data_IF_730354845884
#
_entry.id   IF_730354845884
#
_cell.length_a   1.000
_cell.length_b   1.000
_cell.length_c   1.000
_cell.angle_alpha   90.00
_cell.angle_beta   90.00
_cell.angle_gamma   90.00
#
_symmetry.space_group_name_H-M   'P 1'
#
loop_
_entity.id
_entity.type
_entity.pdbx_description
1 polymer ?
#
# COMPACT_ATOMS: atom_id res chain seq x y z
N UNK A 1 -8.59 -16.79 3.12
CA UNK A 1 -8.59 -17.04 4.18
C UNK A 1 -10.58 -16.78 5.00
N UNK A 2 -11.12 -17.72 5.56
CA UNK A 2 -12.51 -17.77 5.89
C UNK A 2 -12.39 -16.77 7.25
N UNK A 3 -13.35 -15.64 6.75
CA UNK A 3 -14.15 -15.18 8.50
C UNK A 3 -14.58 -16.22 8.84
N UNK A 4 -14.55 -16.37 9.86
CA UNK A 4 -15.68 -17.10 10.74
C UNK A 4 -17.20 -16.55 10.21
N UNK A 5 -18.40 -17.81 10.10
CA UNK A 5 -18.87 -17.47 9.35
C UNK A 5 -20.23 -16.09 9.58
N UNK A 6 -20.10 -15.92 11.05
CA UNK A 6 -20.33 -14.74 11.70
C UNK A 6 -19.99 -13.64 11.91
N UNK A 7 -18.69 -13.58 12.12
CA UNK A 7 -17.91 -12.45 11.55
C UNK A 7 -18.17 -12.19 9.96
N UNK A 8 -18.26 -12.99 8.90
CA UNK A 8 -18.80 -12.37 7.55
C UNK A 8 -20.13 -11.81 7.48
N UNK A 9 -20.79 -12.21 8.42
CA UNK A 9 -22.55 -11.58 8.24
C UNK A 9 -22.75 -10.56 8.88
N UNK A 10 -21.80 -10.20 9.84
CA UNK A 10 -21.81 -8.96 10.65
C UNK A 10 -21.46 -7.62 9.55
N UNK A 11 -20.30 -8.53 9.06
CA UNK A 11 -19.48 -7.72 7.89
C UNK A 11 -20.70 -7.30 6.42
N UNK A 12 -21.47 -8.36 6.56
CA UNK A 12 -21.75 -7.95 5.18
C UNK A 12 -23.32 -6.47 4.93
N UNK A 13 -23.91 -6.26 6.17
CA UNK A 13 -24.36 -5.00 6.12
C UNK A 13 -23.56 -3.57 5.84
N UNK A 14 -22.43 -4.10 5.73
CA UNK A 14 -21.21 -2.68 5.66
C UNK A 14 -20.26 -3.39 4.44
N UNK A 15 -20.35 -4.52 3.61
CA UNK A 15 -19.34 -4.65 2.94
C UNK A 15 -19.09 -4.04 1.58
N UNK A 16 -20.38 -3.22 1.12
CA UNK A 16 -20.13 -1.97 0.34
C UNK A 16 -19.79 -0.58 0.93
N UNK A 17 -19.70 -0.63 1.91
CA UNK A 17 -19.64 0.46 3.04
C UNK A 17 -18.08 0.91 2.73
N UNK A 18 -17.60 2.06 2.50
CA UNK A 18 -15.99 2.73 2.41
C UNK A 18 -15.63 2.44 3.80
N UNK A 19 -16.14 1.81 5.21
CA UNK A 19 -15.89 1.56 6.38
C UNK A 19 -15.86 0.74 6.87
N UNK A 20 -15.40 -0.47 5.80
CA UNK A 20 -15.78 -1.90 6.54
C UNK A 20 -13.71 -2.60 6.38
N UNK A 21 -13.10 -1.30 6.17
CA UNK A 21 -11.93 -1.71 6.73
C UNK A 21 -11.49 -1.39 7.96
N UNK A 22 -11.79 -0.36 8.55
CA UNK A 22 -12.02 0.27 9.97
C UNK A 22 -12.51 -0.57 11.22
N UNK A 23 -13.86 -1.45 10.73
CA UNK A 23 -14.89 -1.69 11.69
C UNK A 23 -13.77 -3.06 12.36
N UNK A 24 -13.12 -4.16 11.89
CA UNK A 24 -12.01 -4.97 12.19
C UNK A 24 -11.12 -3.96 13.56
N UNK A 25 -10.69 -2.83 13.46
CA UNK A 25 -10.20 -1.58 14.75
C UNK A 25 -11.38 -1.54 15.95
N UNK A 26 -12.40 -1.17 15.18
CA UNK A 26 -13.72 -0.69 16.20
C UNK A 26 -13.89 -2.42 16.88
N UNK A 27 -13.79 -3.14 16.98
CA UNK A 27 -14.38 -4.21 17.06
C UNK A 27 -12.86 -4.94 18.16
N UNK A 28 -11.87 -4.42 17.87
CA UNK A 28 -10.92 -4.60 18.96
C UNK A 28 -10.45 -3.62 19.90
N UNK A 29 -10.74 -2.29 19.91
CA UNK A 29 -11.66 -1.55 20.64
C UNK A 29 -12.66 -1.67 21.60
N UNK A 30 -13.42 -2.55 21.41
CA UNK A 30 -14.63 -2.70 22.15
C UNK A 30 -14.29 -3.83 23.21
N UNK A 31 -12.83 -4.98 22.44
CA UNK A 31 -12.89 -6.25 23.27
C UNK A 31 -11.99 -5.76 24.36
N UNK A 32 -10.79 -4.79 24.14
CA UNK A 32 -9.99 -4.30 24.96
C UNK A 32 -11.16 -3.39 26.10
N UNK A 33 -11.50 -3.02 25.56
CA UNK A 33 -12.71 -1.87 26.40
C UNK A 33 -13.82 -3.13 27.61
N UNK A 34 -14.23 -4.28 26.58
CA UNK A 34 -14.90 -5.23 27.76
C UNK A 34 -13.67 -5.33 28.29
N UNK A 35 -12.96 -6.45 28.42
CA UNK A 35 -11.28 -6.72 28.96
C UNK A 35 -10.86 -6.23 30.26
N UNK A 36 -11.34 -4.61 30.33
CA UNK A 36 -10.73 -3.77 31.13
C UNK A 36 -11.86 -4.01 32.10
N UNK A 37 -13.28 -3.16 31.47
CA UNK A 37 -14.55 -3.73 32.57
C UNK A 37 -14.34 -5.39 33.47
N UNK A 38 -13.93 -6.16 32.74
CA UNK A 38 -14.11 -7.48 33.44
C UNK A 38 -12.59 -7.39 34.50
N UNK A 39 -12.12 -6.36 34.89
CA UNK A 39 -10.94 -6.43 35.54
C UNK A 39 -9.50 -7.05 35.45
N UNK A 40 -9.52 -7.52 33.79
CA UNK A 40 -8.54 -8.18 33.40
C UNK A 40 -7.09 -7.12 32.81
N UNK A 41 -7.79 -6.18 32.57
CA UNK A 41 -6.64 -5.16 32.50
C UNK A 41 -6.51 -4.25 33.35
N UNK A 42 -5.64 -4.45 34.69
CA UNK A 42 -5.46 -3.85 35.38
C UNK A 42 -4.99 -2.12 35.48
N UNK A 43 -4.39 -1.72 34.19
CA UNK A 43 -3.55 -0.79 34.40
C UNK A 43 -4.06 0.46 33.54
N UNK A 44 -4.35 1.55 34.25
CA UNK A 44 -4.79 2.67 33.37
C UNK A 44 -4.39 3.10 32.16
N UNK A 45 -2.61 3.14 32.48
CA UNK A 45 -2.13 3.36 31.47
C UNK A 45 -1.80 2.50 30.08
N UNK A 46 -2.04 1.18 30.36
CA UNK A 46 -1.70 -0.23 29.50
C UNK A 46 -3.09 0.08 28.54
N UNK A 47 -4.06 0.19 29.17
CA UNK A 47 -5.73 0.48 28.83
C UNK A 47 -5.39 1.80 27.66
N UNK A 48 -4.77 2.64 27.82
CA UNK A 48 -5.54 3.85 27.27
C UNK A 48 -3.95 3.28 25.93
N UNK A 49 -2.87 3.13 25.90
CA UNK A 49 -2.03 2.72 25.24
C UNK A 49 -2.42 1.80 23.75
N UNK A 50 -3.14 0.67 24.11
CA UNK A 50 -4.09 -0.30 23.67
C UNK A 50 -5.26 0.54 22.85
N UNK A 51 -5.57 1.06 23.47
CA UNK A 51 -6.83 2.07 22.77
C UNK A 51 -6.49 2.94 21.85
N UNK A 52 -5.27 3.34 22.45
CA UNK A 52 -4.35 4.39 20.81
C UNK A 52 -3.78 3.69 19.89
N UNK A 53 -3.53 2.49 20.04
CA UNK A 53 -3.01 1.82 18.58
C UNK A 53 -4.33 1.78 17.96
N UNK A 54 -5.24 1.01 18.45
CA UNK A 54 -6.65 0.69 17.55
C UNK A 54 -6.88 2.12 16.83
N UNK A 55 -6.15 3.46 17.16
CA UNK A 55 -6.94 4.50 16.58
C UNK A 55 -6.14 4.87 15.75
N UNK A 56 -4.55 4.59 15.62
CA UNK A 56 -3.57 4.87 14.80
C UNK A 56 -4.06 3.53 13.42
N UNK A 57 -4.35 2.09 13.75
CA UNK A 57 -4.82 1.39 12.76
C UNK A 57 -6.63 2.59 12.00
N UNK A 58 -7.29 2.43 12.85
CA UNK A 58 -8.32 3.42 12.12
C UNK A 58 -8.22 4.48 11.31
N UNK A 59 -6.95 5.24 11.88
CA UNK A 59 -6.27 6.42 11.02
C UNK A 59 -5.56 6.49 9.73
N UNK A 60 -4.80 5.02 9.90
CA UNK A 60 -3.81 4.69 8.77
C UNK A 60 -5.01 3.90 7.42
N UNK A 61 -6.21 3.12 8.03
CA UNK A 61 -7.00 2.51 7.00
C UNK A 61 -7.63 3.85 6.71
N UNK A 62 -8.39 4.65 7.23
CA UNK A 62 -8.67 5.70 6.43
C UNK A 62 -7.96 6.81 5.92
N UNK A 63 -6.83 6.82 5.86
CA UNK A 63 -5.78 7.17 5.12
C UNK A 63 -5.73 6.95 3.80
N UNK A 64 -5.34 5.65 3.79
CA UNK A 64 -4.76 5.34 2.80
C UNK A 64 -6.64 4.96 1.40
N UNK A 65 -7.82 4.94 2.31
CA UNK A 65 -8.87 5.35 1.68
C UNK A 65 -9.35 6.93 1.42
N UNK A 66 -9.01 7.44 1.93
CA UNK A 66 -9.28 8.45 1.61
C UNK A 66 -7.96 9.03 -0.12
N UNK A 67 -6.90 8.50 -0.04
CA UNK A 67 -5.96 8.68 -0.89
C UNK A 67 -6.88 7.54 -2.20
N UNK A 68 -6.95 6.37 -2.15
CA UNK A 68 -7.97 5.97 -3.05
C UNK A 68 -8.92 6.87 -3.80
N UNK A 69 -9.52 6.93 -3.12
CA UNK A 69 -11.20 8.00 -3.14
C UNK A 69 -11.26 9.22 -3.61
N UNK A 70 -9.62 9.71 -3.46
CA UNK A 70 -9.36 11.26 -4.36
C UNK A 70 -8.45 11.19 -5.26
N UNK A 71 -9.07 10.42 -6.33
CA UNK A 71 -7.90 10.65 -7.29
C UNK A 71 -7.53 11.82 -7.63
N UNK A 72 -6.13 12.11 -8.64
CA UNK A 72 -5.83 13.86 -8.79
C UNK A 72 -6.87 13.66 -10.22
N UNK A 73 -7.27 15.18 -10.37
CA UNK A 73 -8.03 15.56 -10.71
C UNK A 73 -7.84 15.81 -12.44
N UNK A 74 -8.82 14.55 -13.11
CA UNK A 74 -8.38 14.60 -14.66
C UNK A 74 -7.84 15.67 -15.38
N UNK A 75 -8.17 17.12 -15.09
CA UNK A 75 -7.85 18.36 -15.57
C UNK A 75 -6.38 18.48 -15.44
N UNK A 76 -5.86 17.81 -14.34
CA UNK A 76 -4.83 18.33 -13.94
C UNK A 76 -3.19 17.02 -15.17
N UNK A 77 -3.75 16.39 -15.13
CA UNK A 77 -3.20 14.88 -16.09
C UNK A 77 -3.43 15.30 -17.34
N UNK A 78 -4.19 15.97 -17.94
CA UNK A 78 -4.76 16.75 -19.25
C UNK A 78 -3.39 17.91 -19.75
N UNK A 79 -3.55 18.70 -18.54
CA UNK A 79 -3.00 19.86 -18.82
C UNK A 79 -1.33 19.38 -18.58
N UNK A 80 -1.03 18.33 -17.68
CA UNK A 80 0.93 18.42 -17.78
C UNK A 80 1.29 17.74 -18.91
N UNK A 81 -0.03 16.62 -19.51
CA UNK A 81 0.34 15.85 -21.05
C UNK A 81 0.24 16.76 -21.82
N UNK A 82 -0.79 17.70 -22.13
CA UNK A 82 -0.82 18.92 -23.15
C UNK A 82 0.61 19.56 -23.16
N UNK A 83 0.90 20.52 -21.81
CA UNK A 83 2.20 20.88 -21.56
C UNK A 83 3.69 20.57 -22.21
N UNK A 84 3.97 18.60 -21.68
CA UNK A 84 5.17 18.04 -22.44
C UNK A 84 4.97 18.33 -23.93
N UNK A 85 3.22 17.57 -24.54
CA UNK A 85 3.32 17.61 -25.66
C UNK A 85 3.65 19.04 -26.70
N UNK A 86 3.30 20.18 -26.07
CA UNK A 86 3.76 21.45 -27.17
C UNK A 86 4.97 21.76 -26.69
N UNK A 87 6.04 21.32 -25.56
CA UNK A 87 7.46 21.41 -25.27
C UNK A 87 8.12 20.32 -26.14
N UNK A 88 7.49 18.93 -26.52
CA UNK A 88 8.23 17.88 -27.60
C UNK A 88 8.24 19.02 -29.15
N UNK A 89 6.66 19.12 -29.34
CA UNK A 89 6.26 20.21 -30.11
C UNK A 89 7.72 20.84 -30.90
N UNK A 90 7.23 21.56 -30.00
CA UNK A 90 8.48 23.01 -29.86
C UNK A 90 9.63 22.73 -30.09
N UNK A 91 10.49 21.86 -29.53
CA UNK A 91 11.23 21.23 -29.99
C UNK A 91 11.80 20.74 -30.83
N UNK A 92 11.09 19.74 -31.49
CA UNK A 92 10.84 19.45 -32.80
C UNK A 92 11.04 20.40 -33.78
N UNK A 93 10.04 21.50 -33.76
CA UNK A 93 10.36 22.87 -34.46
C UNK A 93 11.59 23.36 -34.61
N UNK A 94 11.95 23.84 -33.31
CA UNK A 94 13.12 23.95 -33.39
C UNK A 94 14.60 23.12 -33.77
N UNK A 95 14.73 22.68 -33.08
CA UNK A 95 16.05 21.37 -33.66
C UNK A 95 15.26 20.66 -35.03
N UNK A 96 14.40 20.88 -35.95
CA UNK A 96 13.77 20.38 -37.38
C UNK A 96 14.93 22.06 -37.59
N UNK A 97 14.46 23.22 -37.91
CA UNK A 97 15.43 24.27 -38.23
C UNK A 97 16.56 24.55 -38.17
N UNK A 98 17.39 24.17 -36.96
CA UNK A 98 18.65 24.39 -36.55
C UNK A 98 19.40 23.15 -37.30
N UNK A 99 18.51 21.66 -37.79
CA UNK A 99 19.56 21.03 -38.58
C UNK A 99 19.60 21.58 -40.25
N UNK A 100 18.58 21.77 -40.68
CA UNK A 100 18.63 22.27 -41.83
C UNK A 100 19.85 23.29 -42.09
N UNK A 101 19.74 24.51 -41.46
CA UNK A 101 20.84 25.69 -41.14
C UNK A 101 22.55 24.75 -40.75
N UNK A 102 22.32 23.98 -39.98
CA UNK A 102 23.22 23.15 -39.68
C UNK A 102 23.89 22.10 -40.65
N UNK A 103 23.18 21.24 -41.42
CA UNK A 103 23.31 20.31 -42.66
C UNK A 103 24.58 20.81 -43.55
N UNK A 104 24.07 22.50 -44.23
CA UNK A 104 25.05 23.23 -44.94
C UNK A 104 26.30 23.92 -44.43
N UNK A 105 26.70 23.78 -43.19
CA UNK A 105 27.61 24.25 -42.63
C UNK A 105 28.91 23.52 -41.64
N UNK A 106 28.37 22.54 -41.12
CA UNK A 106 29.00 21.19 -40.63
C UNK A 106 29.09 20.27 -40.75
N UNK A 107 27.92 19.92 -42.28
CA UNK A 107 27.99 18.40 -42.76
C UNK A 107 26.50 17.33 -42.18
N UNK A 108 26.71 16.04 -42.41
CA UNK A 108 25.71 15.35 -42.06
C UNK A 108 25.56 15.09 -40.77
N UNK A 109 26.55 14.84 -40.42
CA UNK A 109 26.91 14.31 -39.35
C UNK A 109 25.85 15.04 -38.04
N UNK A 110 25.98 16.14 -38.06
CA UNK A 110 25.11 17.07 -36.94
C UNK A 110 24.00 17.09 -36.99
N UNK A 111 23.16 16.78 -38.57
CA UNK A 111 21.70 16.72 -38.49
C UNK A 111 21.88 15.13 -37.63
N UNK A 112 22.52 13.95 -37.57
CA UNK A 112 22.14 12.55 -37.27
C UNK A 112 22.15 12.88 -35.64
N UNK A 113 23.24 13.93 -35.37
CA UNK A 113 22.85 14.30 -33.57
C UNK A 113 22.17 14.99 -32.92
N UNK A 114 21.82 15.78 -33.66
CA UNK A 114 20.53 16.99 -33.27
C UNK A 114 19.10 16.12 -33.49
N UNK A 115 18.91 15.54 -33.86
CA UNK A 115 18.12 14.18 -33.92
C UNK A 115 17.92 13.03 -33.01
N UNK A 116 18.92 12.81 -32.73
CA UNK A 116 19.30 12.24 -31.36
C UNK A 116 19.13 12.19 -30.45
N UNK A 117 19.39 13.76 -30.17
CA UNK A 117 19.24 14.62 -28.90
C UNK A 117 18.04 14.76 -28.66
N UNK A 118 17.01 15.67 -29.73
CA UNK A 118 16.05 15.70 -29.87
C UNK A 118 14.87 14.43 -29.36
N UNK A 119 14.96 13.16 -30.46
CA UNK A 119 14.61 11.81 -29.56
C UNK A 119 14.63 11.67 -28.34
N UNK A 120 15.84 11.34 -27.72
CA UNK A 120 16.11 11.01 -26.59
C UNK A 120 15.46 11.75 -25.33
N UNK A 121 15.32 13.79 -25.73
CA UNK A 121 14.83 14.07 -24.79
C UNK A 121 13.03 14.12 -24.89
N UNK A 122 12.54 13.82 -25.72
CA UNK A 122 11.06 13.56 -26.31
C UNK A 122 11.02 12.09 -25.50
N UNK A 123 11.82 11.28 -25.65
CA UNK A 123 11.81 9.68 -24.91
C UNK A 123 11.27 9.61 -23.31
N UNK A 124 12.55 10.80 -23.19
CA UNK A 124 12.35 10.76 -21.35
C UNK A 124 11.22 11.78 -20.69
N UNK A 125 10.52 12.64 -21.22
CA UNK A 125 9.84 13.64 -20.81
C UNK A 125 8.55 12.33 -21.47
N UNK A 126 8.30 11.46 -22.40
CA UNK A 126 7.12 10.65 -22.62
C UNK A 126 7.24 9.35 -21.75
N UNK A 127 8.89 8.93 -21.20
CA UNK A 127 9.00 7.58 -19.90
C UNK A 127 8.54 8.46 -18.38
N UNK A 128 8.64 9.59 -18.41
CA UNK A 128 7.71 10.16 -17.21
C UNK A 128 6.55 10.45 -17.12
N UNK A 129 5.81 10.86 -17.78
CA UNK A 129 4.36 10.96 -18.13
C UNK A 129 3.93 9.32 -17.60
N UNK A 130 4.52 8.18 -18.46
CA UNK A 130 4.31 7.19 -17.95
C UNK A 130 4.24 6.34 -16.63
N UNK A 131 5.41 6.92 -15.88
CA UNK A 131 5.95 6.48 -14.60
C UNK A 131 4.73 6.83 -14.02
N UNK A 132 4.75 8.53 -13.74
CA UNK A 132 3.71 8.94 -13.58
C UNK A 132 2.11 8.41 -13.61
N UNK A 133 1.52 8.12 -14.42
CA UNK A 133 0.54 7.38 -14.35
C UNK A 133 0.43 5.58 -14.01
N UNK A 134 1.40 4.96 -14.09
CA UNK A 134 1.77 4.44 -13.47
C UNK A 134 1.72 3.77 -11.59
N UNK A 135 2.36 5.04 -11.03
CA UNK A 135 2.26 5.70 -9.76
C UNK A 135 1.13 6.29 -8.89
N UNK A 136 -0.05 6.82 -10.20
CA UNK A 136 -1.14 7.24 -9.94
C UNK A 136 -2.21 6.20 -9.12
N UNK A 137 -1.64 4.68 -9.27
CA UNK A 137 -2.90 3.57 -8.77
C UNK A 137 -1.97 2.70 -8.52
N UNK A 138 -1.32 2.51 -7.49
CA UNK A 138 -0.53 1.45 -7.23
C UNK A 138 -0.66 -0.11 -7.05
N UNK A 139 -2.13 0.38 -6.97
CA UNK A 139 -2.85 -1.42 -5.89
C UNK A 139 -3.77 -1.65 -6.99
N UNK A 140 -3.93 -1.12 -8.81
CA UNK A 140 -4.11 -1.79 -9.56
C UNK A 140 -3.71 -3.07 -10.13
N UNK A 141 -2.81 -3.59 -9.90
CA UNK A 141 -2.06 -4.55 -10.11
C UNK A 141 -1.07 -4.67 -11.75
N UNK A 142 -1.16 -3.82 -12.36
CA UNK A 142 -1.12 -3.32 -13.76
C UNK A 142 0.44 -2.80 -13.77
N UNK A 143 0.68 -2.32 -12.93
CA UNK A 143 2.75 -1.60 -13.09
C UNK A 143 3.01 -2.95 -12.58
N UNK A 144 4.09 -3.29 -13.07
CA UNK A 144 5.16 -4.75 -13.04
C UNK A 144 6.02 -4.05 -11.59
N UNK A 145 6.12 -3.17 -11.71
CA UNK A 145 7.69 -2.73 -11.16
C UNK A 145 7.06 -1.32 -9.91
N UNK A 146 5.81 -0.77 -10.62
CA UNK A 146 5.56 0.16 -9.37
C UNK A 146 4.12 -0.24 -8.59
N UNK A 147 3.76 -1.16 -8.77
CA UNK A 147 2.46 -2.34 -8.22
C UNK A 147 3.31 -2.06 -6.30
N UNK A 148 2.15 -1.65 -5.42
CA UNK A 148 2.56 -2.10 -4.41
C UNK A 148 2.38 -3.71 -3.70
N UNK A 149 3.68 -4.25 -2.96
CA UNK A 149 4.15 -5.59 -2.99
C UNK A 149 3.04 -6.19 -2.09
N UNK A 150 1.99 -6.69 -2.16
CA UNK A 150 0.93 -7.03 -1.95
C UNK A 150 1.07 -8.38 -1.20
N UNK A 151 1.96 -9.36 -2.50
CA UNK A 151 1.90 -10.76 -2.11
C UNK A 151 3.21 -10.67 -1.04
N UNK A 152 4.24 -9.83 -0.74
CA UNK A 152 5.15 -10.01 0.05
C UNK A 152 4.46 -9.43 1.30
N UNK A 153 3.80 -8.44 1.14
CA UNK A 153 3.05 -8.00 2.88
C UNK A 153 2.43 -8.92 3.11
N UNK A 154 1.46 -9.93 2.52
CA UNK A 154 0.42 -10.69 2.72
C UNK A 154 1.68 -11.98 3.49
N UNK A 155 2.55 -11.90 2.85
CA UNK A 155 3.47 -13.56 3.11
C UNK A 155 4.31 -13.17 4.74
N UNK A 156 4.01 -11.70 4.80
CA UNK A 156 5.15 -11.22 5.83
C UNK A 156 4.10 -11.19 6.75
N UNK A 157 2.81 -11.02 6.59
CA UNK A 157 1.75 -11.16 7.76
C UNK A 157 1.82 -12.56 8.06
N UNK A 158 1.59 -13.29 7.05
CA UNK A 158 0.94 -14.74 7.63
C UNK A 158 2.60 -15.24 8.47
N UNK A 159 3.68 -14.96 7.91
CA UNK A 159 4.76 -15.30 9.06
C UNK A 159 4.62 -14.71 10.22
N UNK A 160 4.28 -13.93 10.78
CA UNK A 160 4.07 -13.39 12.15
C UNK A 160 3.33 -13.37 12.75
N UNK A 161 1.94 -13.81 12.16
CA UNK A 161 0.44 -14.62 12.62
C UNK A 161 1.11 -16.32 12.88
N UNK A 162 2.01 -16.63 12.18
CA UNK A 162 2.29 -17.89 12.79
C UNK A 162 3.52 -17.57 13.66
N UNK A 163 4.90 -16.98 13.95
CA UNK A 163 5.01 -16.58 15.17
C UNK A 163 4.27 -15.92 16.41
N UNK A 164 3.32 -15.45 16.17
CA UNK A 164 2.93 -14.93 17.30
C UNK A 164 1.99 -16.62 18.03
N UNK A 165 1.32 -17.29 17.28
CA UNK A 165 0.81 -18.85 17.36
C UNK A 165 1.81 -19.72 18.15
N UNK A 166 2.74 -19.72 17.50
CA UNK A 166 4.23 -20.44 18.46
C UNK A 166 4.85 -20.07 19.86
N UNK A 167 5.13 -18.48 20.07
CA UNK A 167 5.22 -17.33 20.99
C UNK A 167 3.57 -17.66 22.30
N UNK A 168 2.69 -17.73 21.76
CA UNK A 168 1.15 -17.92 22.12
C UNK A 168 1.00 -19.43 23.37
N UNK A 169 1.76 -20.27 22.16
CA UNK A 169 1.73 -21.84 23.02
C UNK A 169 3.18 -22.05 23.98
N UNK A 170 4.29 -21.74 23.30
CA UNK A 170 5.50 -21.68 24.31
C UNK A 170 5.60 -20.03 25.44
N UNK A 171 4.75 -19.80 26.10
CA UNK A 171 5.11 -18.94 27.16
C UNK A 171 6.03 -19.30 28.21
N UNK A 172 6.98 -18.40 28.63
CA UNK A 172 7.90 -17.95 29.34
C UNK A 172 7.81 -18.70 30.71
N UNK A 173 8.64 -19.48 31.12
CA UNK A 173 7.74 -19.62 33.20
C UNK A 173 7.48 -18.70 33.92
N UNK A 174 7.76 -17.35 34.36
CA UNK A 174 7.24 -16.52 34.48
C UNK A 174 5.98 -15.89 34.54
N UNK A 175 5.83 -16.45 33.39
CA UNK A 175 3.84 -15.96 32.94
C UNK A 175 3.08 -17.35 33.44
N UNK A 176 3.56 -18.46 33.36
CA UNK A 176 2.87 -19.45 33.48
C UNK A 176 3.01 -19.80 34.92
N UNK A 177 4.13 -18.71 35.90
CA UNK A 177 3.85 -18.84 37.66
C UNK A 177 3.28 -17.95 37.78
N UNK A 178 2.63 -16.55 36.70
CA UNK A 178 1.38 -15.42 37.30
C UNK A 178 0.50 -15.98 36.79
N UNK A 179 0.21 -17.33 36.83
CA UNK A 179 -1.06 -18.00 36.02
C UNK A 179 -1.97 -18.06 35.20
N UNK A 180 -1.06 -17.50 34.32
CA UNK A 180 -1.06 -17.07 32.54
C UNK A 180 -0.90 -18.68 32.02
N UNK A 181 -2.05 -19.34 31.84
CA UNK A 181 -1.65 -20.27 30.75
C UNK A 181 -1.92 -20.10 28.79
N UNK A 182 -0.87 -20.98 28.25
CA UNK A 182 -0.94 -20.99 27.32
C UNK A 182 -2.02 -21.42 26.48
N UNK A 183 -2.63 -20.48 24.95
CA UNK A 183 -2.94 -20.96 24.89
C UNK A 183 -3.20 -22.45 24.07
N UNK A 184 -4.62 -23.44 23.99
CA UNK A 184 -4.14 -24.84 23.21
C UNK A 184 -4.12 -24.50 21.89
N UNK A 185 -3.38 -25.46 21.22
CA UNK A 185 -3.68 -25.10 20.10
C UNK A 185 -4.24 -25.40 18.62
N UNK A 186 -5.42 -25.94 19.18
CA UNK A 186 -6.73 -26.20 19.08
C UNK A 186 -7.57 -25.27 18.96
N UNK A 187 -7.85 -24.28 19.50
CA UNK A 187 -8.63 -22.85 20.05
C UNK A 187 -7.80 -21.82 18.98
N UNK A 188 -6.66 -22.03 18.14
CA UNK A 188 -5.60 -21.27 17.54
C UNK A 188 -6.28 -21.14 16.04
N UNK A 189 -7.39 -22.10 15.49
CA UNK A 189 -7.77 -21.98 14.66
C UNK A 189 -7.22 -22.91 13.68
N UNK A 190 -7.89 -23.55 12.31
CA UNK A 190 -6.73 -24.33 11.44
C UNK A 190 -6.55 -23.66 10.64
N UNK A 191 -4.57 -23.84 10.51
CA UNK A 191 -4.31 -23.28 10.03
C UNK A 191 -2.24 -23.42 10.35
N UNK A 192 -1.50 -24.02 8.88
CA UNK A 192 -0.95 -24.48 8.62
C UNK A 192 -0.01 -26.21 9.54
N UNK A 193 0.03 -26.72 9.03
CA UNK A 193 0.56 -27.63 9.77
C UNK A 193 2.16 -27.61 9.90
N UNK A 194 2.96 -27.76 10.67
CA UNK A 194 4.34 -27.88 10.84
C UNK A 194 5.06 -27.69 9.68
N UNK A 195 5.74 -26.08 10.25
CA UNK A 195 7.26 -25.92 10.03
C UNK A 195 8.27 -26.87 10.53
N UNK A 196 8.37 -27.93 9.21
CA UNK A 196 9.64 -28.97 9.73
C UNK A 196 10.62 -27.96 9.44
N UNK A 197 11.84 -28.15 10.54
CA UNK A 197 13.07 -27.45 9.98
C UNK A 197 13.65 -28.26 9.15
#
# INVERSE_FOLDING_TARGET
>A
RVRTGEEAEHLEPLENGMLASMSVWTWTAVMINGLSKKGLIKSDPILRYLVDQCTVGQNASNRVLTLLTAPVPMSYFALISTVVKCHNLLHAVIFGAMSTVQAEHQGRTTVVTCTLMWFLLSVVFNALLIINQELCNPFNGKAKDANFPMAWLNSSIEKDIASNRILASNLPDWLTAAGIRPIPEDLLGPGGGAVSR
#
